data_IF_011135030756
#
_entry.id   IF_011135030756
#
_cell.length_a   1.000
_cell.length_b   1.000
_cell.length_c   1.000
_cell.angle_alpha   90.00
_cell.angle_beta   90.00
_cell.angle_gamma   90.00
#
_symmetry.space_group_name_H-M   'P 1'
#
loop_
_entity.id
_entity.type
_entity.pdbx_description
1 polymer ?
#
# COMPACT_ATOMS: atom_id res chain seq x y z
N UNK A 1 51.59 -22.25 41.68
CA UNK A 1 51.00 -22.63 39.97
C UNK A 1 49.48 -22.60 40.76
N UNK A 2 49.07 -21.51 40.52
CA UNK A 2 47.51 -21.02 40.87
C UNK A 2 46.76 -21.38 39.73
N UNK A 3 45.99 -22.53 39.53
CA UNK A 3 45.23 -22.77 38.61
C UNK A 3 43.75 -22.01 38.61
N UNK A 4 43.71 -20.21 38.15
CA UNK A 4 42.83 -19.63 38.18
C UNK A 4 41.92 -19.68 37.01
N UNK A 5 40.92 -20.84 36.86
CA UNK A 5 40.20 -21.24 35.60
C UNK A 5 38.75 -19.48 36.52
N UNK A 6 38.96 -19.11 35.50
CA UNK A 6 38.06 -17.85 35.65
C UNK A 6 36.49 -18.59 34.89
N UNK A 7 35.68 -18.86 35.90
CA UNK A 7 34.30 -19.00 35.34
C UNK A 7 33.64 -17.41 34.93
N UNK A 8 33.37 -17.12 33.79
CA UNK A 8 32.49 -16.61 32.99
C UNK A 8 31.37 -17.70 33.61
N UNK A 9 30.34 -16.99 33.94
CA UNK A 9 28.63 -17.22 32.62
C UNK A 9 27.96 -17.54 34.08
N UNK A 10 27.40 -17.13 35.19
CA UNK A 10 26.77 -16.91 35.70
C UNK A 10 25.81 -15.74 35.81
N UNK A 11 26.05 -14.65 35.66
CA UNK A 11 25.76 -13.10 35.96
C UNK A 11 25.22 -12.72 34.64
N UNK A 12 26.07 -12.91 33.46
CA UNK A 12 25.74 -12.66 32.09
C UNK A 12 24.49 -13.61 31.61
N UNK A 13 24.53 -14.32 31.81
CA UNK A 13 23.31 -15.44 31.33
C UNK A 13 21.93 -15.21 32.15
N UNK A 14 21.78 -14.84 33.09
CA UNK A 14 20.87 -14.43 34.23
C UNK A 14 20.32 -12.99 33.14
N UNK A 15 21.02 -11.99 33.04
CA UNK A 15 21.00 -10.60 32.91
C UNK A 15 19.93 -11.00 31.22
N UNK A 16 20.88 -11.88 30.06
CA UNK A 16 20.52 -12.36 28.61
C UNK A 16 19.25 -12.73 28.85
N UNK A 17 19.05 -13.78 29.46
CA UNK A 17 17.83 -14.33 29.46
C UNK A 17 16.41 -13.80 30.45
N UNK A 18 16.42 -12.71 31.22
CA UNK A 18 15.95 -11.77 31.38
C UNK A 18 15.12 -10.63 30.86
N UNK A 19 16.60 -10.36 29.20
CA UNK A 19 16.06 -9.20 28.48
C UNK A 19 15.32 -9.87 27.47
N UNK A 20 15.50 -11.42 27.25
CA UNK A 20 15.41 -11.62 26.11
C UNK A 20 13.88 -12.40 26.49
N UNK A 21 13.09 -12.67 28.10
CA UNK A 21 12.00 -12.62 27.87
C UNK A 21 10.90 -11.71 28.40
N UNK A 22 11.46 -10.18 28.77
CA UNK A 22 10.59 -8.91 28.42
C UNK A 22 10.75 -8.87 27.10
N UNK A 23 11.42 -8.75 26.16
CA UNK A 23 11.48 -8.87 24.63
C UNK A 23 10.15 -9.20 23.89
N UNK A 24 9.99 -10.85 24.58
CA UNK A 24 8.74 -11.57 23.85
C UNK A 24 7.72 -11.15 24.32
N UNK A 25 7.57 -11.06 25.90
CA UNK A 25 6.71 -10.53 26.36
C UNK A 25 5.74 -9.07 26.01
N UNK A 26 6.76 -8.32 25.83
CA UNK A 26 6.72 -6.95 25.02
C UNK A 26 6.11 -7.07 23.34
N UNK A 27 6.83 -7.94 22.41
CA UNK A 27 6.35 -8.74 21.58
C UNK A 27 4.71 -9.00 21.65
N UNK A 28 4.63 -10.17 22.59
CA UNK A 28 3.17 -10.93 22.14
C UNK A 28 2.07 -9.62 22.93
N UNK A 29 2.40 -8.77 23.64
CA UNK A 29 1.40 -7.34 24.28
C UNK A 29 0.76 -6.88 22.78
N UNK A 30 1.92 -6.97 22.09
CA UNK A 30 1.76 -6.08 20.63
C UNK A 30 1.29 -6.97 19.76
N UNK A 31 1.13 -7.84 19.89
CA UNK A 31 0.30 -8.78 18.83
C UNK A 31 -0.92 -8.68 19.86
N UNK A 32 -1.13 -8.98 21.06
CA UNK A 32 -2.46 -8.59 21.51
C UNK A 32 -3.53 -7.61 21.00
N UNK A 33 -3.00 -6.27 21.06
CA UNK A 33 -3.25 -4.73 20.87
C UNK A 33 -3.63 -5.15 19.07
N UNK A 34 -2.71 -5.50 18.45
CA UNK A 34 -2.65 -5.56 17.08
C UNK A 34 -3.71 -6.44 16.64
N UNK A 35 -4.00 -7.50 17.24
CA UNK A 35 -4.95 -8.65 16.62
C UNK A 35 -6.55 -7.56 17.07
N UNK A 36 -6.38 -7.36 18.27
CA UNK A 36 -7.88 -6.37 18.73
C UNK A 36 -7.93 -5.78 17.97
N UNK A 37 -6.94 -5.03 16.74
CA UNK A 37 -7.76 -3.90 16.67
C UNK A 37 -7.82 -4.19 14.98
N UNK A 38 -6.86 -5.02 14.42
CA UNK A 38 -7.41 -5.59 13.24
C UNK A 38 -8.86 -6.67 13.28
N UNK A 39 -9.09 -7.13 13.92
CA UNK A 39 -10.66 -7.81 14.26
C UNK A 39 -11.80 -6.62 14.88
N UNK A 40 -11.51 -5.62 15.12
CA UNK A 40 -12.30 -4.73 15.36
C UNK A 40 -12.55 -3.74 13.45
N UNK A 41 -11.40 -3.58 12.96
CA UNK A 41 -11.62 -3.43 11.55
C UNK A 41 -12.15 -4.41 10.52
N UNK A 42 -11.54 -5.95 10.76
CA UNK A 42 -12.83 -6.81 10.08
C UNK A 42 -14.47 -6.35 10.55
N UNK A 43 -14.53 -6.35 11.61
CA UNK A 43 -16.32 -6.06 11.85
C UNK A 43 -16.75 -5.14 11.56
N UNK A 44 -15.59 -3.54 11.35
CA UNK A 44 -16.43 -2.68 10.59
C UNK A 44 -16.18 -2.78 9.36
N UNK A 45 -15.07 -3.46 8.75
CA UNK A 45 -15.51 -3.58 7.06
C UNK A 45 -16.87 -4.75 6.41
N UNK A 46 -16.86 -5.87 7.77
CA UNK A 46 -18.72 -6.29 7.47
C UNK A 46 -19.64 -5.44 7.34
N UNK A 47 -19.91 -4.87 8.70
CA UNK A 47 -20.52 -3.99 8.79
C UNK A 47 -21.09 -3.37 7.74
N UNK A 48 -19.69 -2.51 6.73
CA UNK A 48 -19.87 -1.70 5.58
C UNK A 48 -20.29 -2.56 4.64
N UNK A 49 -20.08 -3.90 4.10
CA UNK A 49 -20.00 -4.80 3.13
C UNK A 49 -21.57 -5.08 3.39
N UNK A 50 -21.86 -5.53 4.29
CA UNK A 50 -23.74 -5.82 4.49
C UNK A 50 -24.57 -4.70 3.68
N UNK A 51 -23.72 -3.52 3.81
CA UNK A 51 -24.77 -2.45 3.52
C UNK A 51 -24.91 -2.41 1.62
N UNK A 52 -24.22 -3.13 1.22
CA UNK A 52 -24.18 -3.18 -0.42
C UNK A 52 -25.27 -4.17 -0.91
N UNK A 53 -25.58 -3.66 -1.96
CA UNK A 53 -26.76 -4.53 -2.83
C UNK A 53 -26.09 -5.89 -2.95
N UNK A 54 -26.43 -7.14 -2.79
CA UNK A 54 -26.39 -8.26 -3.03
C UNK A 54 -26.53 -9.00 -4.36
N UNK A 55 -28.09 -8.28 -4.73
CA UNK A 55 -28.43 -8.90 -6.04
C UNK A 55 -29.11 -7.56 -6.74
N UNK A 56 -29.11 -6.64 -7.03
CA UNK A 56 -29.93 -5.35 -8.01
C UNK A 56 -29.63 -5.46 -9.43
N UNK A 57 -30.88 -4.97 -10.04
CA UNK A 57 -31.01 -4.78 -12.03
C UNK A 57 -30.51 -3.45 -11.96
N UNK A 58 -29.06 -4.01 -12.68
CA UNK A 58 -28.49 -2.67 -13.71
C UNK A 58 -28.59 -2.71 -14.75
N UNK A 59 -29.38 -1.65 -15.62
CA UNK A 59 -29.80 -1.72 -16.89
C UNK A 59 -30.59 -2.40 -17.34
N UNK A 60 -31.48 -2.96 -16.50
CA UNK A 60 -32.50 -4.05 -17.03
C UNK A 60 -32.25 -5.58 -17.31
N UNK A 61 -31.12 -5.97 -16.40
CA UNK A 61 -30.44 -7.65 -16.04
C UNK A 61 -30.42 -7.57 -15.14
N UNK A 62 -30.37 -8.54 -14.57
CA UNK A 62 -30.68 -9.09 -12.88
C UNK A 62 -29.19 -9.83 -13.00
N UNK A 63 -28.36 -8.86 -11.93
CA UNK A 63 -27.03 -9.13 -11.45
C UNK A 63 -26.90 -10.29 -10.54
N UNK A 64 -25.99 -11.60 -11.02
CA UNK A 64 -26.29 -12.38 -9.67
C UNK A 64 -25.20 -12.18 -8.76
N UNK A 65 -25.32 -12.87 -7.64
CA UNK A 65 -24.61 -12.59 -6.43
C UNK A 65 -23.32 -12.29 -6.36
N UNK A 66 -22.64 -13.20 -7.54
CA UNK A 66 -21.32 -13.48 -7.29
C UNK A 66 -21.03 -12.40 -8.03
N UNK A 67 -21.21 -11.15 -8.73
CA UNK A 67 -21.05 -10.02 -9.45
C UNK A 67 -20.64 -8.95 -8.36
N UNK A 68 -21.71 -9.07 -7.24
CA UNK A 68 -21.77 -8.31 -6.18
C UNK A 68 -20.48 -7.28 -5.76
N UNK A 69 -20.10 -5.98 -5.57
CA UNK A 69 -19.72 -5.30 -5.23
C UNK A 69 -19.23 -5.16 -3.67
N UNK A 70 -19.61 -5.82 -3.03
CA UNK A 70 -19.60 -6.37 -1.86
C UNK A 70 -19.16 -7.53 -1.82
N UNK A 71 -18.19 -8.11 -2.37
CA UNK A 71 -18.10 -9.68 -2.42
C UNK A 71 -16.63 -9.42 -1.78
N UNK A 72 -15.68 -8.93 -2.85
CA UNK A 72 -14.13 -8.66 -2.26
C UNK A 72 -13.84 -7.70 -0.88
N UNK A 73 -14.83 -6.88 -0.73
CA UNK A 73 -14.75 -6.23 0.63
C UNK A 73 -14.76 -7.36 1.44
N UNK A 74 -15.99 -8.41 1.62
CA UNK A 74 -16.74 -9.32 2.59
C UNK A 74 -15.39 -10.65 2.70
N UNK A 75 -14.87 -10.85 1.65
CA UNK A 75 -13.99 -11.74 1.49
C UNK A 75 -12.51 -11.80 2.53
N UNK A 76 -12.38 -10.23 2.49
CA UNK A 76 -11.03 -9.91 2.60
C UNK A 76 -11.52 -9.62 4.29
N UNK A 77 -12.78 -9.12 4.74
CA UNK A 77 -12.99 -8.78 6.08
C UNK A 77 -12.95 -10.30 6.87
N UNK A 78 -13.49 -11.39 6.11
CA UNK A 78 -13.75 -12.58 6.97
C UNK A 78 -12.38 -13.66 6.77
N UNK A 79 -11.54 -13.15 6.17
CA UNK A 79 -9.99 -13.47 5.64
C UNK A 79 -9.30 -13.02 7.17
N UNK A 80 -9.49 -12.17 7.52
CA UNK A 80 -8.93 -11.16 8.19
C UNK A 80 -9.47 -10.69 9.57
N UNK A 81 -10.84 -11.37 9.69
CA UNK A 81 -11.26 -11.79 10.76
C UNK A 81 -10.93 -12.67 11.56
N UNK A 82 -10.40 -14.01 10.93
CA UNK A 82 -10.35 -15.27 11.34
C UNK A 82 -8.89 -15.10 11.84
N UNK A 83 -7.65 -14.78 11.08
CA UNK A 83 -6.39 -14.51 11.11
C UNK A 83 -6.17 -13.71 12.45
N UNK A 84 -7.29 -12.61 12.89
CA UNK A 84 -7.12 -11.63 14.05
C UNK A 84 -7.79 -12.79 15.23
N UNK A 85 -8.59 -13.10 14.83
CA UNK A 85 -9.38 -14.42 15.86
C UNK A 85 -8.24 -15.43 16.56
N UNK A 86 -7.55 -15.76 15.64
CA UNK A 86 -6.14 -16.74 15.28
C UNK A 86 -5.16 -15.84 16.46
N UNK A 87 -4.48 -14.82 16.51
CA UNK A 87 -4.03 -14.10 16.84
C UNK A 87 -4.08 -13.39 18.32
N UNK A 88 -5.37 -13.55 18.67
CA UNK A 88 -5.81 -13.20 19.86
C UNK A 88 -6.06 -14.08 20.74
N UNK A 89 -6.64 -15.92 20.13
CA UNK A 89 -6.46 -16.52 21.01
C UNK A 89 -5.42 -17.32 21.51
N UNK A 90 -4.39 -16.95 20.77
CA UNK A 90 -3.17 -17.27 21.00
C UNK A 90 -2.44 -16.35 21.80
N UNK A 91 -2.75 -14.86 21.65
CA UNK A 91 -2.07 -13.87 22.80
C UNK A 91 -2.55 -14.00 23.95
N UNK A 92 -4.21 -14.37 24.14
CA UNK A 92 -5.02 -15.25 25.45
C UNK A 92 -4.04 -16.16 26.15
N UNK A 93 -4.00 -17.35 25.28
CA UNK A 93 -3.86 -18.58 26.14
C UNK A 93 -2.31 -18.80 26.66
N UNK A 94 -1.19 -17.22 26.31
CA UNK A 94 -0.12 -17.22 26.48
C UNK A 94 0.31 -16.25 27.29
N UNK A 95 -1.19 -15.88 27.84
CA UNK A 95 -1.42 -14.90 28.94
C UNK A 95 -1.20 -13.42 28.91
N UNK A 96 -1.00 -13.14 27.96
CA UNK A 96 -0.88 -11.65 27.70
C UNK A 96 -1.93 -10.75 28.04
N UNK A 97 -2.48 -11.45 29.09
CA UNK A 97 -3.75 -10.34 29.72
C UNK A 97 -3.29 -10.46 30.98
N UNK A 98 -2.60 -11.08 31.12
CA UNK A 98 -2.41 -10.95 32.83
C UNK A 98 -1.11 -10.70 33.53
N UNK A 99 -1.05 -8.61 33.25
CA UNK A 99 -0.81 -7.74 34.59
C UNK A 99 -1.68 -6.52 33.87
N UNK A 100 -2.11 -6.09 35.17
CA UNK A 100 -2.74 -4.46 35.06
C UNK A 100 -1.75 -3.62 36.06
N UNK A 101 -1.33 -3.04 35.59
CA UNK A 101 -0.17 -2.20 36.28
C UNK A 101 0.93 -2.36 36.67
N UNK A 102 1.75 -1.77 35.93
CA UNK A 102 2.95 -0.68 36.36
C UNK A 102 3.48 -0.33 35.24
N UNK A 103 2.78 0.68 34.71
CA UNK A 103 3.92 1.63 33.53
C UNK A 103 4.42 2.60 34.36
N UNK A 104 5.88 2.57 33.67
CA UNK A 104 6.91 3.90 34.46
C UNK A 104 6.24 4.76 33.82
N UNK A 105 5.61 6.30 34.41
CA UNK A 105 5.14 7.28 34.30
C UNK A 105 6.53 8.06 33.41
N UNK A 106 6.99 7.25 33.05
CA UNK A 106 8.25 7.87 32.34
C UNK A 106 8.14 8.65 30.72
N UNK A 107 7.09 9.48 30.49
CA UNK A 107 7.22 10.39 29.62
C UNK A 107 8.79 10.45 29.42
N UNK A 108 10.07 9.74 29.03
CA UNK A 108 10.90 10.21 28.50
C UNK A 108 10.83 10.32 27.07
N UNK A 109 11.43 11.30 26.46
CA UNK A 109 11.60 11.61 24.83
C UNK A 109 11.89 10.14 24.39
N UNK A 110 10.58 9.31 24.22
CA UNK A 110 11.01 8.42 22.91
C UNK A 110 11.26 9.12 21.71
N UNK A 111 12.59 9.15 21.77
CA UNK A 111 12.69 9.10 19.71
C UNK A 111 11.75 7.90 19.46
N UNK A 112 10.46 8.41 18.98
CA UNK A 112 10.04 8.01 18.00
C UNK A 112 10.88 7.22 17.10
N UNK A 113 11.63 6.54 16.49
CA UNK A 113 12.31 6.32 15.17
C UNK A 113 12.20 7.24 14.45
N UNK A 114 12.68 8.29 14.15
CA UNK A 114 12.31 9.11 13.02
C UNK A 114 11.85 8.79 11.74
N UNK A 115 12.63 7.05 11.20
CA UNK A 115 12.44 6.96 10.17
C UNK A 115 10.86 5.95 10.11
N UNK A 116 10.19 5.34 11.49
CA UNK A 116 9.28 4.25 11.25
C UNK A 116 8.17 4.99 11.06
N UNK A 117 8.09 6.44 12.06
CA UNK A 117 6.83 6.63 11.98
C UNK A 117 6.70 8.26 10.91
N UNK A 118 7.45 8.10 9.94
CA UNK A 118 8.00 8.80 8.97
C UNK A 118 7.30 7.85 7.49
N UNK A 119 7.68 6.71 7.84
CA UNK A 119 7.46 5.92 6.18
C UNK A 119 5.97 5.73 6.39
N UNK A 120 5.70 5.55 7.57
CA UNK A 120 3.94 5.88 7.92
C UNK A 120 3.06 6.83 6.81
N UNK A 121 3.91 8.06 7.58
CA UNK A 121 3.53 9.12 6.90
C UNK A 121 3.11 9.22 5.77
N UNK A 122 4.39 8.99 4.93
CA UNK A 122 4.56 9.05 3.36
C UNK A 122 3.96 7.69 2.95
N UNK A 123 3.70 6.81 3.33
CA UNK A 123 2.14 5.70 2.58
C UNK A 123 1.30 6.39 2.69
N UNK A 124 0.94 6.90 3.93
CA UNK A 124 -0.50 7.57 4.35
C UNK A 124 -0.42 8.86 2.91
N UNK A 125 0.32 9.73 3.13
CA UNK A 125 0.62 10.83 1.63
C UNK A 125 0.24 10.07 0.45
N UNK A 126 1.10 9.32 0.38
CA UNK A 126 0.65 8.68 -0.81
C UNK A 126 -0.48 7.73 -1.41
N UNK A 127 -0.79 7.11 -0.68
CA UNK A 127 -2.27 6.81 -0.57
C UNK A 127 -3.55 8.14 -0.51
N UNK A 128 -3.44 8.63 0.10
CA UNK A 128 -4.39 10.22 -0.14
C UNK A 128 -3.92 11.05 -1.37
N UNK A 129 -2.72 11.18 -1.81
CA UNK A 129 -2.84 11.88 -3.34
C UNK A 129 -3.28 10.74 -4.42
N UNK A 130 -3.14 9.12 -4.27
CA UNK A 130 -3.52 9.05 -5.41
C UNK A 130 -5.42 8.59 -5.10
N UNK A 131 -5.86 8.46 -4.22
CA UNK A 131 -7.38 8.39 -4.29
C UNK A 131 -8.04 9.88 -4.19
N UNK A 132 -7.28 10.85 -3.72
CA UNK A 132 -8.07 12.30 -3.78
C UNK A 132 -7.53 12.85 -5.19
N UNK A 133 -6.59 12.69 -5.89
CA UNK A 133 -6.15 13.13 -7.02
C UNK A 133 -5.55 12.68 -7.96
N UNK A 134 -4.72 11.62 -8.25
CA UNK A 134 -5.36 11.31 -9.33
C UNK A 134 -6.09 10.24 -9.53
N UNK A 135 -6.30 9.21 -8.78
CA UNK A 135 -8.30 8.53 -9.87
C UNK A 135 -8.71 9.15 -10.31
N UNK A 136 -9.33 10.53 -9.42
CA UNK A 136 -10.42 11.49 -10.12
C UNK A 136 -10.51 12.47 -11.47
N UNK A 137 -9.01 12.30 -11.87
CA UNK A 137 -8.15 13.20 -12.97
C UNK A 137 -7.84 12.71 -13.94
N UNK A 138 -6.67 11.60 -13.65
CA UNK A 138 -5.87 11.59 -15.05
C UNK A 138 -6.66 9.70 -15.39
N UNK A 139 -6.39 9.20 -16.50
CA UNK A 139 -6.78 7.55 -16.88
C UNK A 139 -6.22 6.73 -15.58
N UNK A 140 -7.46 5.82 -15.28
CA UNK A 140 -6.79 4.74 -14.52
C UNK A 140 -5.63 4.24 -14.40
N UNK A 141 -5.13 3.94 -15.29
CA UNK A 141 -4.14 2.87 -15.99
C UNK A 141 -2.68 3.88 -15.83
N UNK A 142 -2.97 5.18 -16.07
CA UNK A 142 -1.47 5.79 -15.97
C UNK A 142 -1.66 6.54 -14.42
N UNK A 143 -2.77 6.83 -13.72
CA UNK A 143 -2.86 7.03 -12.36
C UNK A 143 -2.20 5.83 -11.45
N UNK A 144 -2.83 4.87 -11.81
CA UNK A 144 -1.87 3.70 -11.25
C UNK A 144 -0.95 3.57 -10.99
N UNK A 145 0.00 3.66 -12.74
CA UNK A 145 1.48 3.42 -12.93
C UNK A 145 2.33 4.46 -11.99
N UNK A 146 1.94 5.35 -12.37
CA UNK A 146 2.38 6.76 -11.81
C UNK A 146 2.55 6.54 -9.98
N UNK A 147 1.29 5.81 -9.86
CA UNK A 147 1.60 5.71 -8.09
C UNK A 147 2.49 4.45 -7.37
N UNK A 148 2.34 3.32 -8.58
CA UNK A 148 3.07 2.23 -7.98
C UNK A 148 4.63 2.58 -8.26
N UNK A 149 4.19 3.33 -9.29
CA UNK A 149 6.20 3.93 -9.42
C UNK A 149 6.69 5.18 -8.12
N UNK A 150 6.05 5.70 -8.10
CA UNK A 150 6.17 6.66 -6.48
C UNK A 150 6.35 5.92 -5.29
N UNK A 151 5.48 5.16 -5.42
CA UNK A 151 4.98 4.13 -3.61
C UNK A 151 6.24 3.37 -3.69
N UNK A 152 6.63 2.60 -4.67
CA UNK A 152 7.44 0.88 -4.53
C UNK A 152 8.84 1.36 -4.37
N UNK A 153 9.05 2.67 -5.32
CA UNK A 153 10.45 3.37 -5.55
C UNK A 153 11.28 3.36 -4.20
N UNK A 154 10.85 3.67 -3.34
CA UNK A 154 11.76 4.64 -2.07
C UNK A 154 11.46 2.86 -1.01
N UNK A 155 10.68 2.23 -1.11
CA UNK A 155 11.07 1.24 -0.24
C UNK A 155 11.54 -0.08 -0.72
N UNK A 156 11.52 0.25 -1.99
CA UNK A 156 11.92 -1.64 -2.84
C UNK A 156 13.55 -1.42 -2.44
N UNK A 157 14.55 0.11 -3.09
CA UNK A 157 15.32 0.46 -3.24
C UNK A 157 16.27 0.58 -2.24
N UNK A 158 15.49 0.92 -0.89
CA UNK A 158 15.56 1.65 -0.09
C UNK A 158 16.68 2.79 0.69
N UNK A 159 16.67 3.41 -0.48
CA UNK A 159 17.64 4.73 -0.61
C UNK A 159 16.89 5.94 -0.10
N UNK A 160 17.70 6.57 1.09
CA UNK A 160 16.78 7.72 1.36
C UNK A 160 16.73 8.90 0.78
N UNK A 161 17.81 9.06 -0.20
CA UNK A 161 17.34 10.03 -1.32
C UNK A 161 16.05 9.86 -2.44
N UNK A 162 15.67 9.00 -2.20
CA UNK A 162 14.63 8.39 -3.30
C UNK A 162 13.03 9.00 -2.61
N UNK A 163 13.05 8.86 -1.17
CA UNK A 163 11.77 9.44 -0.66
C UNK A 163 11.33 10.52 -0.55
N UNK A 164 12.04 11.48 -0.51
CA UNK A 164 11.71 13.26 -0.79
C UNK A 164 11.75 13.34 -2.65
N UNK A 165 12.68 12.62 -3.37
CA UNK A 165 12.02 12.63 -5.13
C UNK A 165 10.87 11.87 -5.01
N UNK A 166 10.75 11.15 -4.90
CA UNK A 166 8.93 10.52 -5.25
C UNK A 166 7.86 11.25 -4.48
N UNK A 167 8.15 12.03 -3.56
CA UNK A 167 7.44 12.86 -2.87
C UNK A 167 6.75 14.06 -3.05
N UNK A 168 7.76 14.39 -4.23
CA UNK A 168 8.49 15.62 -4.69
C UNK A 168 7.38 15.64 -5.96
N UNK A 169 7.72 14.83 -6.55
CA UNK A 169 7.41 14.32 -7.74
C UNK A 169 5.94 13.87 -7.67
N UNK A 170 5.11 13.04 -6.41
CA UNK A 170 3.60 12.70 -6.21
C UNK A 170 3.34 14.29 -5.73
N UNK A 171 3.77 15.11 -5.07
CA UNK A 171 3.08 16.96 -4.74
C UNK A 171 2.96 17.54 -5.93
N UNK A 172 3.80 17.26 -6.86
CA UNK A 172 4.05 18.41 -8.04
C UNK A 172 3.20 17.76 -9.32
N UNK A 173 2.74 16.23 -9.24
CA UNK A 173 1.83 16.02 -10.37
C UNK A 173 0.61 16.42 -9.83
N UNK A 174 0.33 16.35 -8.39
CA UNK A 174 -0.91 16.27 -7.56
C UNK A 174 -1.34 18.41 -7.98
N UNK A 175 0.05 19.22 -7.91
CA UNK A 175 -0.45 20.64 -7.66
C UNK A 175 -0.91 20.68 -9.14
N UNK A 176 -0.21 19.84 -10.35
CA UNK A 176 0.00 20.20 -12.05
C UNK A 176 -1.26 19.83 -12.39
N UNK A 177 -1.80 18.93 -12.01
CA UNK A 177 -3.22 18.24 -12.34
C UNK A 177 -4.64 19.28 -11.42
N UNK A 178 -4.33 19.62 -10.65
CA UNK A 178 -5.57 20.59 -10.09
C UNK A 178 -5.33 21.84 -10.83
N UNK A 179 -4.27 22.35 -11.03
CA UNK A 179 -4.15 23.54 -11.57
C UNK A 179 -4.49 23.16 -13.27
N UNK A 180 -4.47 22.54 -13.98
CA UNK A 180 -4.84 22.27 -15.56
C UNK A 180 -6.54 21.99 -15.42
N UNK A 181 -6.65 21.02 -14.31
CA UNK A 181 -8.29 20.51 -14.34
C UNK A 181 -9.45 21.74 -14.12
N UNK A 182 -8.45 23.24 -13.70
CA UNK A 182 -9.10 24.43 -13.65
C UNK A 182 -9.41 25.25 -14.83
N UNK A 183 -8.38 25.06 -15.91
CA UNK A 183 -8.51 25.38 -17.11
C UNK A 183 -9.60 24.55 -18.29
N UNK A 184 -10.73 25.98 -18.37
CA UNK A 184 -11.87 24.95 -19.29
C UNK A 184 -11.46 24.53 -20.81
N UNK A 185 -10.45 24.38 -20.81
CA UNK A 185 -10.07 24.46 -22.52
C UNK A 185 -8.70 23.39 -22.29
N UNK A 186 -8.75 22.62 -20.65
CA UNK A 186 -7.97 21.31 -20.78
C UNK A 186 -8.15 20.09 -21.97
N UNK A 187 -7.52 20.65 -22.64
CA UNK A 187 -7.03 18.94 -24.15
C UNK A 187 -7.75 17.68 -23.37
N UNK A 188 -8.22 16.93 -23.95
CA UNK A 188 -9.07 15.68 -23.35
C UNK A 188 -7.85 14.59 -22.51
N UNK A 189 -6.50 14.72 -23.36
CA UNK A 189 -5.48 14.04 -22.71
C UNK A 189 -4.26 15.32 -21.97
N UNK A 190 -4.52 15.94 -21.89
CA UNK A 190 -3.63 17.05 -21.30
C UNK A 190 -3.04 16.38 -19.81
N UNK A 191 -4.30 16.16 -18.87
CA UNK A 191 -3.45 15.54 -17.53
C UNK A 191 -3.18 13.87 -17.83
N UNK A 192 -3.62 13.45 -18.66
CA UNK A 192 -2.69 11.99 -18.76
C UNK A 192 -1.54 12.51 -19.11
N UNK A 193 -0.93 13.53 -20.10
CA UNK A 193 0.32 13.76 -20.42
C UNK A 193 1.25 14.49 -19.19
N UNK A 194 0.48 15.22 -18.03
CA UNK A 194 1.51 15.48 -16.98
C UNK A 194 1.67 14.18 -16.27
N UNK A 195 0.34 12.94 -16.14
CA UNK A 195 1.17 12.11 -15.43
C UNK A 195 2.12 11.06 -16.09
N UNK A 196 2.38 10.90 -16.73
CA UNK A 196 3.25 10.19 -18.12
C UNK A 196 4.56 11.43 -17.86
N UNK A 197 4.37 12.67 -18.18
CA UNK A 197 5.83 13.60 -17.83
C UNK A 197 6.33 13.53 -16.39
N UNK A 198 5.85 13.28 -15.64
CA UNK A 198 6.29 13.18 -13.77
C UNK A 198 6.32 11.70 -13.72
N UNK A 199 6.18 10.97 -14.42
CA UNK A 199 6.68 9.51 -14.23
C UNK A 199 8.15 9.62 -14.84
N UNK A 200 8.37 9.96 -15.93
CA UNK A 200 9.42 10.05 -16.71
C UNK A 200 10.20 10.65 -16.48
N UNK A 201 10.10 11.98 -15.31
CA UNK A 201 11.16 13.23 -15.13
C UNK A 201 11.51 12.49 -13.53
N UNK A 202 10.22 11.59 -13.21
CA UNK A 202 11.10 11.28 -11.51
C UNK A 202 12.09 9.52 -12.00
N UNK A 203 11.79 9.17 -12.64
CA UNK A 203 12.19 7.82 -13.29
C UNK A 203 13.52 8.11 -13.91
N UNK A 204 14.00 9.27 -14.82
CA UNK A 204 14.72 9.61 -15.10
C UNK A 204 16.24 10.08 -14.22
N UNK A 205 15.33 11.40 -13.18
CA UNK A 205 16.40 11.76 -12.26
C UNK A 205 16.85 10.52 -10.98
N UNK A 206 15.73 9.62 -10.80
CA UNK A 206 15.96 8.21 -9.89
C UNK A 206 17.53 7.48 -10.91
N UNK A 207 16.99 7.11 -12.44
CA UNK A 207 18.16 6.31 -13.29
C UNK A 207 19.58 7.07 -12.62
N UNK A 208 19.33 8.70 -13.08
CA UNK A 208 20.69 9.43 -12.74
C UNK A 208 21.15 9.06 -11.43
N UNK A 209 20.35 9.39 -10.18
CA UNK A 209 21.11 8.97 -8.93
C UNK A 209 21.63 7.93 -8.66
N UNK A 210 21.48 6.64 -9.43
CA UNK A 210 21.08 5.32 -9.37
C UNK A 210 22.22 4.92 -10.19
N UNK A 211 22.49 5.47 -11.00
CA UNK A 211 23.88 5.09 -12.65
C UNK A 211 24.95 4.10 -11.95
N UNK A 212 25.15 4.71 -10.58
CA UNK A 212 26.65 4.35 -10.55
C UNK A 212 26.56 3.01 -9.60
N UNK A 213 24.91 2.47 -9.41
CA UNK A 213 25.25 1.17 -8.65
C UNK A 213 24.24 0.35 -9.52
N UNK A 214 25.24 -0.71 -10.51
CA UNK A 214 24.31 -1.94 -11.05
C UNK A 214 23.35 -2.51 -10.56
N UNK A 215 23.39 -3.18 -8.99
CA UNK A 215 22.24 -3.58 -8.99
C UNK A 215 20.83 -2.89 -8.64
N UNK A 216 21.25 -1.39 -8.21
CA UNK A 216 20.48 -0.86 -7.70
C UNK A 216 19.55 -0.24 -9.03
N UNK A 217 20.14 0.01 -10.19
CA UNK A 217 19.64 0.59 -11.39
C UNK A 217 19.22 -1.34 -12.05
N UNK A 218 18.99 -2.20 -11.63
CA UNK A 218 18.42 -3.52 -11.89
C UNK A 218 17.21 -3.50 -11.13
N UNK A 219 17.07 -3.16 -10.19
CA UNK A 219 15.57 -2.57 -8.84
C UNK A 219 14.98 -1.84 -9.81
N UNK A 220 15.55 -0.73 -10.25
CA UNK A 220 14.91 0.66 -10.45
C UNK A 220 14.13 -0.02 -11.71
N UNK A 221 14.51 -0.63 -12.39
CA UNK A 221 13.99 -1.44 -13.74
C UNK A 221 12.78 -2.07 -13.53
N UNK A 222 13.32 -3.26 -12.37
CA UNK A 222 11.89 -4.21 -12.20
C UNK A 222 10.99 -3.04 -11.29
N UNK A 223 11.11 -2.49 -10.50
CA UNK A 223 10.22 -1.25 -10.45
C UNK A 223 9.38 -0.54 -11.46
N UNK A 224 10.44 -0.37 -12.52
CA UNK A 224 9.70 0.78 -13.58
C UNK A 224 8.42 -0.35 -14.47
N UNK A 225 8.70 -1.78 -14.68
CA UNK A 225 8.34 -2.82 -15.15
C UNK A 225 6.98 -3.07 -14.10
N UNK A 226 7.45 -3.24 -13.38
CA UNK A 226 6.31 -4.20 -12.09
C UNK A 226 4.99 -2.77 -12.31
N UNK A 227 5.54 -1.53 -12.37
CA UNK A 227 3.84 -0.16 -12.48
C UNK A 227 3.62 -0.14 -13.05
N UNK A 228 4.22 -0.49 -14.50
CA UNK A 228 3.86 -0.45 -15.98
C UNK A 228 2.46 -1.75 -15.92
N UNK A 229 3.65 -2.82 -15.79
CA UNK A 229 2.76 -4.08 -16.50
C UNK A 229 1.68 -4.27 -15.61
N UNK A 230 1.43 -4.05 -14.30
CA UNK A 230 0.22 -4.73 -13.62
C UNK A 230 -0.73 -3.79 -13.73
N UNK A 231 -0.47 -2.24 -13.90
CA UNK A 231 -1.89 -1.75 -14.52
C UNK A 231 -2.74 -2.34 -15.80
N UNK A 232 -1.74 -2.21 -16.90
CA UNK A 232 -1.85 -2.54 -18.18
C UNK A 232 -2.73 -4.05 -18.53
N UNK A 233 -2.15 -5.65 -17.18
CA UNK A 233 -2.97 -6.74 -17.52
C UNK A 233 -4.27 -6.72 -16.53
N UNK A 234 -4.21 -5.54 -15.68
CA UNK A 234 -5.32 -5.31 -14.26
C UNK A 234 -6.48 -4.40 -14.88
N UNK A 235 -6.21 -3.53 -15.59
CA UNK A 235 -7.30 -2.71 -15.84
C UNK A 235 -7.97 -3.39 -17.36
N UNK A 236 -7.73 -3.78 -17.95
CA UNK A 236 -7.76 -4.91 -19.36
C UNK A 236 -9.32 -5.93 -18.75
N UNK A 237 -8.76 -6.68 -17.78
CA UNK A 237 -9.84 -7.09 -17.10
C UNK A 237 -10.35 -7.32 -16.41
N UNK A 238 -10.32 -6.06 -15.21
CA UNK A 238 -11.54 -5.42 -15.13
C UNK A 238 -12.79 -4.91 -15.67
N UNK A 239 -12.06 -4.00 -17.01
CA UNK A 239 -13.01 -3.24 -18.01
C UNK A 239 -13.59 -4.31 -18.94
N UNK A 240 -13.16 -5.47 -19.45
CA UNK A 240 -13.17 -6.10 -20.58
C UNK A 240 -13.51 -7.52 -20.83
N UNK A 241 -13.05 -7.90 -19.02
CA UNK A 241 -13.71 -9.63 -18.43
C UNK A 241 -14.06 -9.44 -17.73
N UNK A 242 -14.50 -8.59 -16.55
CA UNK A 242 -15.56 -8.13 -15.40
C UNK A 242 -16.57 -7.32 -15.72
N UNK A 243 -16.43 -6.09 -16.99
CA UNK A 243 -17.30 -4.76 -17.22
C UNK A 243 -17.44 -4.24 -15.81
N UNK A 244 -16.50 -3.50 -15.28
CA UNK A 244 -16.36 -3.15 -14.15
C UNK A 244 -16.04 -1.61 -14.36
N UNK A 245 -16.82 -0.79 -14.23
CA UNK A 245 -16.85 0.54 -14.92
C UNK A 245 -15.63 1.46 -14.11
N UNK A 246 -15.19 2.05 -14.62
CA UNK A 246 -13.25 2.90 -14.32
C UNK A 246 -13.92 4.08 -14.06
N UNK A 247 -12.74 4.94 -12.67
CA UNK A 247 -13.27 6.14 -12.32
C UNK A 247 -12.96 7.17 -13.99
N UNK A 248 -11.72 7.05 -14.27
CA UNK A 248 -11.77 8.15 -15.80
C UNK A 248 -11.35 6.86 -16.35
N UNK A 249 -11.70 7.33 -17.86
CA UNK A 249 -11.11 6.69 -18.88
C UNK A 249 -10.50 7.67 -19.73
N UNK A 250 -9.29 7.47 -20.34
CA UNK A 250 -8.37 8.35 -21.15
C UNK A 250 -7.80 7.71 -21.58
N UNK A 251 -6.37 8.20 -22.30
CA UNK A 251 -5.44 7.29 -23.28
C UNK A 251 -5.61 6.29 -23.41
N UNK A 252 -5.53 5.82 -22.42
CA UNK A 252 -4.66 4.33 -22.38
C UNK A 252 -6.20 3.72 -22.50
N UNK A 253 -6.90 3.78 -22.13
CA UNK A 253 -7.99 3.18 -21.87
C UNK A 253 -8.81 2.86 -23.30
N UNK A 254 -8.91 4.25 -23.81
CA UNK A 254 -9.31 4.63 -24.95
C UNK A 254 -8.80 4.25 -26.32
N UNK A 255 -7.51 4.04 -25.86
CA UNK A 255 -6.54 2.80 -27.40
C UNK A 255 -6.85 1.96 -27.15
N UNK A 256 -7.08 0.93 -25.62
CA UNK A 256 -7.45 0.02 -25.70
C UNK A 256 -8.71 -0.67 -26.27
N UNK A 257 -9.34 0.14 -25.82
CA UNK A 257 -10.63 -0.01 -26.22
C UNK A 257 -11.13 -0.03 -28.41
N UNK A 258 -10.37 0.48 -28.53
CA UNK A 258 -10.24 0.55 -30.37
C UNK A 258 -9.51 -0.35 -30.68
N UNK A 259 -8.38 -0.57 -29.94
CA UNK A 259 -7.27 -2.39 -30.45
C UNK A 259 -9.03 -2.75 -30.49
N UNK A 260 -9.35 -3.46 -29.20
CA UNK A 260 -10.46 -4.39 -28.86
C UNK A 260 -11.64 -4.23 -29.77
N UNK A 261 -12.07 -3.00 -30.55
CA UNK A 261 -13.39 -2.81 -31.61
C UNK A 261 -12.28 -3.35 -33.24
N UNK A 262 -11.19 -3.09 -33.10
CA UNK A 262 -10.62 -3.47 -34.57
C UNK A 262 -10.46 -4.75 -34.44
N UNK A 263 -10.26 -5.27 -33.37
CA UNK A 263 -9.85 -7.23 -33.53
C UNK A 263 -11.43 -7.89 -33.24
N UNK A 264 -12.57 -7.22 -33.06
CA UNK A 264 -13.95 -7.33 -33.22
C UNK A 264 -14.70 -7.36 -34.13
N UNK A 265 -14.36 -6.48 -34.93
CA UNK A 265 -14.37 -6.00 -36.47
C UNK A 265 -14.26 -6.79 -37.61
N UNK A 266 -13.18 -8.04 -37.54
CA UNK A 266 -12.55 -8.33 -38.06
C UNK A 266 -13.11 -9.85 -37.98
N UNK A 267 -13.73 -10.47 -37.11
CA UNK A 267 -13.96 -11.62 -36.73
C UNK A 267 -15.62 -12.01 -37.14
#
# INVERSE_FOLDING_TARGET
MVDSKQLPDSENREGAAFSENDELIQRRRRDFFTSLALLLLAFAMLAKSLTFPMTDSYGGVTNAWYVSPALFPLSIAVTLGLVSLLLLRRAILDGGARRRERAPKDRSKASFPASASCRVAVIMAFIGLYVYSFVPSVDFALASALFLFLFITPFYIEKVALIPLTLIGAVSACVLITLLSHRPTAHQYALDGVAIATLLTVATIAWWLLRHAPLECKKLRTVLLVSIAVPLVLVPIFRFFLLVPLPVEGLVIDTMQALVSHLTAQG
#
